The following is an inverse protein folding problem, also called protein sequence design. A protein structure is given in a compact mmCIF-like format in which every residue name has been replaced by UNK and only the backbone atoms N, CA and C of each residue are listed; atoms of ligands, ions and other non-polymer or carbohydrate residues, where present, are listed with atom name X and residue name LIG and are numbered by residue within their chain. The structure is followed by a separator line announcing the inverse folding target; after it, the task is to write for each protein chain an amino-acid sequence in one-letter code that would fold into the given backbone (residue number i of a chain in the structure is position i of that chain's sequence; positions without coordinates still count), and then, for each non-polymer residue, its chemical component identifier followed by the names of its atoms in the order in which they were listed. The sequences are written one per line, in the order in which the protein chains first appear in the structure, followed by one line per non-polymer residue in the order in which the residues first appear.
data_IF_680150178536
#
_entry.id   IF_680150178536
#
_cell.length_a   1.000
_cell.length_b   1.000
_cell.length_c   1.000
_cell.angle_alpha   90.00
_cell.angle_beta   90.00
_cell.angle_gamma   90.00
#
_symmetry.space_group_name_H-M   'P 1'
#
loop_
_entity.id
_entity.type
_entity.pdbx_description
1 polymer ?
#
# COMPACT_ATOMS: atom_id res chain seq x y z
N UNK A 1 44.56 -51.98 90.93
CA UNK A 1 43.33 -52.97 91.35
C UNK A 1 42.02 -52.14 91.18
N UNK A 2 41.81 -50.89 91.99
CA UNK A 2 40.40 -50.40 91.53
C UNK A 2 39.62 -50.13 90.14
N UNK A 3 40.80 -49.93 88.93
CA UNK A 3 40.21 -49.49 87.68
C UNK A 3 39.46 -50.78 86.90
N UNK A 4 39.81 -51.95 87.01
CA UNK A 4 39.40 -53.59 86.57
C UNK A 4 37.70 -53.32 87.45
N UNK A 5 37.73 -53.52 88.61
CA UNK A 5 36.32 -53.30 89.45
C UNK A 5 34.91 -52.43 89.30
N UNK A 6 35.83 -51.21 89.13
CA UNK A 6 34.67 -50.27 88.54
C UNK A 6 34.25 -50.25 87.17
N UNK A 7 34.86 -50.54 86.14
CA UNK A 7 35.04 -50.97 84.79
C UNK A 7 34.19 -51.97 84.39
N UNK A 8 34.04 -53.41 85.07
CA UNK A 8 33.38 -54.32 85.28
C UNK A 8 31.91 -54.42 85.84
N UNK A 9 32.05 -52.99 86.47
CA UNK A 9 30.53 -52.50 87.13
C UNK A 9 29.44 -52.01 85.95
N UNK A 10 30.47 -51.21 85.04
CA UNK A 10 29.54 -50.33 84.07
C UNK A 10 29.49 -51.05 83.18
N UNK A 11 30.32 -51.86 82.76
CA UNK A 11 30.27 -52.64 81.55
C UNK A 11 30.40 -54.25 81.41
N UNK A 12 29.29 -54.63 82.22
CA UNK A 12 29.27 -56.08 82.71
C UNK A 12 29.73 -57.35 81.11
N UNK A 13 30.77 -58.28 81.02
CA UNK A 13 31.06 -59.41 80.65
C UNK A 13 29.72 -60.20 79.96
N UNK A 14 29.89 -59.39 78.83
CA UNK A 14 28.77 -60.18 78.14
C UNK A 14 28.87 -61.51 76.94
N UNK A 15 28.31 -62.55 77.66
CA UNK A 15 28.60 -64.08 76.35
C UNK A 15 28.00 -64.04 75.19
N UNK A 16 28.16 -63.48 73.80
CA UNK A 16 27.13 -63.80 72.99
C UNK A 16 27.63 -65.54 72.58
N UNK A 17 26.92 -65.64 72.22
CA UNK A 17 26.48 -67.10 71.66
C UNK A 17 26.02 -67.14 70.06
N UNK A 18 27.05 -66.96 69.10
CA UNK A 18 27.31 -67.47 67.66
C UNK A 18 26.80 -68.63 67.45
N UNK A 19 25.18 -69.16 66.65
CA UNK A 19 25.28 -70.42 66.42
C UNK A 19 25.37 -70.03 64.58
N UNK A 20 26.07 -70.87 64.39
CA UNK A 20 26.81 -70.56 62.62
C UNK A 20 26.65 -72.43 62.04
N UNK A 21 25.81 -72.82 61.32
CA UNK A 21 25.35 -73.84 60.76
C UNK A 21 26.34 -75.70 60.91
N UNK A 22 26.49 -75.80 62.45
CA UNK A 22 26.96 -76.79 63.45
C UNK A 22 27.57 -76.70 64.66
N UNK A 23 27.72 -75.56 65.01
CA UNK A 23 28.87 -74.69 66.32
C UNK A 23 28.01 -73.79 66.83
N UNK A 24 28.16 -73.72 68.01
CA UNK A 24 28.02 -72.86 68.91
C UNK A 24 29.44 -72.44 69.66
N UNK A 25 29.79 -70.97 68.86
CA UNK A 25 31.17 -70.43 68.90
C UNK A 25 30.63 -69.38 70.34
N UNK A 26 31.15 -69.61 71.77
CA UNK A 26 31.12 -68.80 72.61
C UNK A 26 32.29 -67.45 72.33
N UNK A 27 31.50 -66.13 72.33
CA UNK A 27 32.43 -65.11 72.24
C UNK A 27 31.87 -64.57 73.55
N UNK A 28 33.14 -64.21 74.24
CA UNK A 28 33.67 -63.43 75.77
C UNK A 28 34.07 -61.95 75.03
N UNK A 29 33.17 -61.11 75.16
CA UNK A 29 33.41 -59.58 75.26
C UNK A 29 33.49 -59.08 76.50
N UNK A 30 35.16 -59.06 76.37
CA UNK A 30 35.68 -58.57 78.13
C UNK A 30 35.45 -57.20 77.77
N UNK A 31 35.02 -56.18 78.98
CA UNK A 31 35.16 -55.19 79.45
C UNK A 31 35.57 -53.94 77.80
N UNK A 32 36.85 -54.12 78.13
CA UNK A 32 37.87 -53.25 77.04
C UNK A 32 37.01 -53.64 75.72
N UNK A 33 37.10 -54.64 74.95
CA UNK A 33 36.53 -54.83 73.47
C UNK A 33 35.65 -53.89 73.57
N UNK A 34 34.24 -54.12 74.49
CA UNK A 34 32.83 -53.15 74.23
C UNK A 34 33.67 -52.00 74.42
N UNK A 35 34.15 -51.33 75.17
CA UNK A 35 34.03 -49.50 75.19
C UNK A 35 35.13 -49.17 73.74
N UNK A 36 36.02 -49.87 73.24
CA UNK A 36 36.92 -50.05 72.25
C UNK A 36 35.45 -49.77 70.95
N UNK A 37 35.15 -51.18 70.74
CA UNK A 37 33.82 -51.25 69.79
C UNK A 37 32.56 -49.69 69.79
N UNK A 38 32.43 -49.88 70.89
CA UNK A 38 31.04 -48.30 71.09
C UNK A 38 32.04 -47.07 70.94
N UNK A 39 33.14 -46.55 71.22
CA UNK A 39 34.17 -45.43 70.98
C UNK A 39 34.72 -45.76 69.22
N UNK A 40 34.66 -46.98 68.89
CA UNK A 40 35.30 -46.86 67.28
C UNK A 40 33.69 -46.63 66.61
N UNK A 41 32.66 -47.27 67.30
CA UNK A 41 31.43 -47.13 66.46
C UNK A 41 31.17 -45.74 66.71
N UNK A 42 30.88 -44.42 67.76
CA UNK A 42 30.67 -43.05 67.67
C UNK A 42 31.70 -42.52 66.93
N UNK A 43 33.16 -43.11 66.87
CA UNK A 43 33.89 -41.98 65.95
C UNK A 43 33.80 -41.69 64.78
N UNK A 44 32.99 -43.23 63.76
CA UNK A 44 32.76 -43.10 62.72
C UNK A 44 31.73 -42.36 62.43
N UNK A 45 30.22 -42.51 63.26
CA UNK A 45 29.05 -42.20 63.13
C UNK A 45 29.68 -40.41 63.26
N UNK A 46 30.29 -40.01 64.67
CA UNK A 46 31.24 -38.67 64.26
C UNK A 46 31.45 -38.26 62.76
N UNK A 47 32.20 -38.86 62.75
CA UNK A 47 33.15 -39.00 61.34
C UNK A 47 31.88 -38.52 59.74
N UNK A 48 30.89 -39.63 59.66
CA UNK A 48 30.13 -39.49 58.93
C UNK A 48 29.54 -38.54 58.79
N UNK A 49 28.54 -37.81 59.99
CA UNK A 49 27.75 -36.68 60.53
C UNK A 49 29.25 -35.07 59.84
N UNK A 50 30.08 -35.40 60.06
CA UNK A 50 31.02 -34.55 59.98
C UNK A 50 31.66 -34.23 58.72
N UNK A 51 31.80 -35.31 57.56
CA UNK A 51 31.75 -35.87 56.67
C UNK A 51 30.07 -35.22 55.50
N UNK A 52 29.48 -35.69 56.24
CA UNK A 52 27.90 -35.36 55.34
C UNK A 52 28.07 -33.70 55.40
N UNK A 53 28.20 -33.12 56.43
CA UNK A 53 27.99 -31.93 56.45
C UNK A 53 29.04 -31.14 55.67
N UNK A 54 30.22 -31.32 56.12
CA UNK A 54 31.03 -30.78 54.92
C UNK A 54 30.46 -30.83 53.25
N UNK A 55 30.17 -32.04 53.13
CA UNK A 55 29.60 -32.12 51.45
C UNK A 55 28.40 -31.31 51.18
N UNK A 56 27.82 -31.61 51.89
CA UNK A 56 26.39 -30.36 52.05
C UNK A 56 26.75 -28.71 51.62
N UNK A 57 27.51 -28.59 53.00
CA UNK A 57 27.96 -26.88 53.00
C UNK A 57 28.80 -26.58 51.27
N UNK A 58 29.68 -27.20 51.12
CA UNK A 58 30.52 -27.43 50.03
C UNK A 58 29.49 -27.66 48.59
N UNK A 59 28.53 -28.33 48.47
CA UNK A 59 27.51 -28.81 47.57
C UNK A 59 26.63 -27.89 46.96
N UNK A 60 26.36 -27.17 47.72
CA UNK A 60 25.07 -26.11 47.63
C UNK A 60 26.39 -24.58 47.88
N UNK A 61 27.41 -24.36 47.86
CA UNK A 61 28.57 -23.32 48.19
C UNK A 61 27.86 -22.28 47.13
N UNK A 62 28.03 -21.07 47.84
CA UNK A 62 27.64 -19.44 46.90
C UNK A 62 28.37 -19.29 45.60
N UNK A 63 29.36 -19.59 45.51
CA UNK A 63 30.30 -19.67 44.04
C UNK A 63 29.01 -20.13 42.69
N UNK A 64 28.67 -21.04 43.06
CA UNK A 64 27.78 -21.43 41.65
C UNK A 64 26.22 -20.49 41.74
N UNK A 65 25.40 -20.10 42.86
CA UNK A 65 24.37 -19.01 42.60
C UNK A 65 25.16 -17.71 42.48
N UNK A 66 26.34 -16.96 42.26
CA UNK A 66 26.48 -15.19 42.39
C UNK A 66 27.31 -16.15 41.01
N UNK A 67 27.75 -16.78 40.39
CA UNK A 67 28.15 -17.12 38.98
C UNK A 67 26.75 -17.05 38.20
N UNK A 68 25.57 -17.73 38.92
CA UNK A 68 24.35 -18.20 38.10
C UNK A 68 23.76 -17.08 37.76
N UNK A 69 23.68 -16.25 38.79
CA UNK A 69 22.97 -14.39 38.44
C UNK A 69 23.85 -13.65 37.71
N UNK A 70 25.50 -13.65 37.37
CA UNK A 70 26.00 -13.01 36.82
C UNK A 70 25.53 -13.80 34.98
N UNK A 71 25.20 -14.67 34.82
CA UNK A 71 25.30 -15.27 33.94
C UNK A 71 23.92 -15.00 32.83
N UNK A 72 22.81 -14.87 34.07
CA UNK A 72 21.36 -14.86 34.29
C UNK A 72 21.39 -13.33 33.47
N UNK A 73 21.98 -12.46 34.50
CA UNK A 73 22.17 -10.93 34.39
C UNK A 73 22.33 -10.80 32.86
N UNK A 74 23.59 -11.64 32.25
CA UNK A 74 23.90 -11.05 31.27
C UNK A 74 23.20 -11.41 29.72
N UNK A 75 22.24 -12.28 29.84
CA UNK A 75 21.62 -13.51 29.10
C UNK A 75 20.02 -11.78 28.99
N UNK A 76 19.75 -11.74 30.10
CA UNK A 76 18.26 -11.11 30.81
C UNK A 76 19.42 -9.37 29.98
N UNK A 77 20.43 -8.77 30.00
CA UNK A 77 20.77 -7.75 29.24
C UNK A 77 20.90 -7.95 27.59
N UNK A 78 21.61 -8.95 27.26
CA UNK A 78 21.32 -9.39 26.03
C UNK A 78 19.67 -9.46 25.44
N UNK A 79 18.93 -9.92 26.04
CA UNK A 79 17.61 -9.79 25.93
C UNK A 79 17.09 -8.97 25.39
N UNK A 80 17.06 -7.54 26.40
CA UNK A 80 16.71 -6.54 26.50
C UNK A 80 17.69 -5.76 25.66
N UNK A 81 18.80 -5.73 25.03
CA UNK A 81 19.58 -5.02 24.19
C UNK A 81 18.39 -5.74 22.71
N UNK A 82 18.51 -7.02 22.51
CA UNK A 82 17.49 -7.70 21.66
C UNK A 82 16.40 -6.73 20.69
N UNK A 83 15.56 -6.17 22.37
CA UNK A 83 14.21 -6.12 21.98
C UNK A 83 14.28 -4.44 21.94
N UNK A 84 15.08 -3.72 22.42
CA UNK A 84 15.63 -2.08 22.13
C UNK A 84 15.87 -2.10 20.68
N UNK A 85 17.00 -3.12 20.25
CA UNK A 85 17.24 -2.85 18.86
C UNK A 85 15.71 -3.47 18.02
N UNK A 86 15.10 -4.39 18.16
CA UNK A 86 13.38 -4.38 17.23
C UNK A 86 12.82 -3.40 17.51
N UNK A 87 12.62 -2.73 18.57
CA UNK A 87 11.62 -1.34 18.80
C UNK A 87 11.73 -0.31 17.99
N UNK A 88 13.20 -0.03 18.22
CA UNK A 88 13.91 0.88 17.33
C UNK A 88 14.09 0.52 15.70
N UNK A 89 14.12 -0.68 15.44
CA UNK A 89 13.65 -0.77 13.97
C UNK A 89 12.13 -0.72 13.46
N UNK A 90 11.27 -1.29 14.69
CA UNK A 90 9.54 -0.90 14.46
C UNK A 90 9.21 0.88 14.07
N UNK A 91 9.89 1.61 14.94
CA UNK A 91 9.68 2.30 15.00
C UNK A 91 10.22 3.43 14.07
N UNK A 92 10.93 3.21 13.37
CA UNK A 92 11.64 3.37 12.18
C UNK A 92 10.96 2.92 11.00
N UNK A 93 10.78 2.09 10.98
CA UNK A 93 9.49 1.55 9.68
C UNK A 93 8.25 1.83 10.06
N UNK A 94 7.59 2.15 10.95
CA UNK A 94 6.64 3.17 11.00
C UNK A 94 6.82 4.59 10.78
N UNK A 95 8.07 5.32 11.01
CA UNK A 95 8.26 6.50 10.46
C UNK A 95 8.30 6.39 8.84
N UNK A 96 8.75 5.75 8.72
CA UNK A 96 8.97 5.60 7.02
C UNK A 96 7.80 5.30 6.29
N UNK A 97 7.03 4.06 7.05
CA UNK A 97 5.98 4.17 6.82
C UNK A 97 4.16 5.67 6.51
N UNK A 98 4.79 6.29 7.32
CA UNK A 98 4.16 7.51 7.91
C UNK A 98 4.78 8.76 6.16
N UNK A 99 6.18 8.75 6.25
CA UNK A 99 6.52 9.37 5.27
C UNK A 99 5.95 9.58 3.89
N UNK A 100 5.97 7.85 3.36
CA UNK A 100 5.67 7.51 1.87
C UNK A 100 3.75 7.41 2.12
N UNK A 101 3.37 7.68 3.18
CA UNK A 101 1.62 7.66 3.28
C UNK A 101 1.58 9.46 3.09
N UNK A 102 2.41 10.05 3.80
CA UNK A 102 1.93 11.86 3.64
C UNK A 102 2.39 11.84 2.68
N UNK A 103 3.83 11.26 1.97
CA UNK A 103 3.51 11.42 0.12
C UNK A 103 2.28 11.18 -0.60
N UNK A 104 2.37 9.75 -0.81
CA UNK A 104 0.85 9.53 -1.36
C UNK A 104 -0.45 10.44 -0.88
N UNK A 105 -0.76 11.32 -0.07
CA UNK A 105 -1.77 11.70 0.24
C UNK A 105 -1.27 13.28 -0.48
N UNK A 106 -0.58 13.74 -0.52
CA UNK A 106 0.14 15.02 -1.39
C UNK A 106 -0.34 14.99 -2.71
N UNK A 107 0.13 13.33 -3.12
CA UNK A 107 0.13 13.35 -4.56
C UNK A 107 -1.59 13.13 -5.20
N UNK A 108 -2.63 12.33 -4.23
CA UNK A 108 -3.79 12.37 -4.15
C UNK A 108 -4.90 13.80 -4.38
N UNK A 109 -3.65 14.73 -3.22
CA UNK A 109 -4.68 16.30 -3.74
C UNK A 109 -4.16 16.78 -4.81
N UNK A 110 -2.95 16.66 -5.58
CA UNK A 110 -2.35 17.33 -7.02
C UNK A 110 -3.33 16.62 -7.67
N UNK A 111 -3.87 14.97 -8.03
CA UNK A 111 -4.60 14.44 -8.45
C UNK A 111 -5.73 15.33 -8.85
N UNK A 112 -6.47 15.35 -7.27
CA UNK A 112 -8.05 15.97 -7.27
C UNK A 112 -7.82 17.42 -7.63
N UNK A 113 -6.91 17.99 -7.44
CA UNK A 113 -7.07 19.40 -8.24
C UNK A 113 -6.86 19.70 -9.24
N UNK A 114 -6.63 18.98 -10.05
CA UNK A 114 -6.11 18.36 -11.60
C UNK A 114 -7.80 18.10 -12.12
N UNK A 115 -7.82 17.03 -11.20
CA UNK A 115 -9.55 16.31 -11.66
C UNK A 115 -10.65 17.54 -12.07
N UNK A 116 -10.50 18.74 -10.83
CA UNK A 116 -11.35 19.41 -10.00
C UNK A 116 -11.34 20.69 -11.65
N UNK A 117 -10.36 20.67 -11.79
CA UNK A 117 -9.67 21.93 -12.54
C UNK A 117 -9.90 21.56 -14.26
N UNK A 118 -9.85 19.80 -14.35
CA UNK A 118 -10.45 19.69 -15.66
C UNK A 118 -12.08 19.59 -15.97
N UNK A 119 -12.62 19.40 -14.54
CA UNK A 119 -13.93 19.46 -14.55
C UNK A 119 -14.73 20.10 -14.89
N UNK A 120 -14.20 21.95 -14.25
CA UNK A 120 -14.54 22.92 -14.54
C UNK A 120 -14.78 23.08 -16.00
N UNK A 121 -13.03 23.12 -16.66
CA UNK A 121 -12.79 23.79 -18.05
C UNK A 121 -13.82 22.85 -19.02
N UNK A 122 -14.42 21.15 -18.40
CA UNK A 122 -15.47 20.54 -19.42
C UNK A 122 -16.71 21.61 -19.16
N UNK A 123 -17.14 22.09 -18.25
CA UNK A 123 -18.35 22.76 -17.68
C UNK A 123 -18.30 24.15 -18.53
N UNK A 124 -17.26 24.71 -18.21
CA UNK A 124 -16.96 26.25 -19.37
C UNK A 124 -17.13 25.56 -21.06
N UNK A 125 -16.32 24.58 -21.69
CA UNK A 125 -16.84 24.28 -22.37
C UNK A 125 -18.26 23.41 -22.80
N UNK A 126 -18.68 23.22 -22.37
CA UNK A 126 -20.18 23.07 -22.23
C UNK A 126 -21.31 24.02 -22.60
N UNK A 127 -20.92 25.04 -21.43
CA UNK A 127 -21.16 26.41 -21.31
C UNK A 127 -21.34 26.81 -22.35
N UNK A 128 -20.31 27.16 -22.86
CA UNK A 128 -19.78 27.81 -24.50
C UNK A 128 -20.20 27.81 -25.23
N UNK A 129 -20.47 26.05 -25.48
CA UNK A 129 -20.78 25.51 -26.88
C UNK A 129 -22.69 26.15 -26.69
N UNK A 130 -23.22 25.56 -25.15
CA UNK A 130 -24.66 26.25 -25.53
C UNK A 130 -24.50 27.86 -25.73
N UNK A 131 -23.73 28.50 -25.50
CA UNK A 131 -24.09 30.31 -25.54
C UNK A 131 -23.76 30.51 -27.41
N UNK A 132 -22.41 29.92 -28.11
CA UNK A 132 -22.56 29.90 -29.29
C UNK A 132 -24.00 29.12 -29.99
N UNK A 133 -24.20 28.10 -29.93
CA UNK A 133 -25.39 27.38 -30.57
C UNK A 133 -26.37 28.52 -30.28
N UNK A 134 -26.41 29.13 -28.91
CA UNK A 134 -28.10 29.94 -28.71
C UNK A 134 -27.60 31.67 -30.05
N UNK A 135 -26.21 32.17 -30.02
CA UNK A 135 -26.11 33.18 -30.66
C UNK A 135 -26.28 32.45 -31.88
N UNK A 136 -25.84 31.36 -32.87
CA UNK A 136 -26.63 31.36 -33.94
C UNK A 136 -27.23 31.20 -34.48
N UNK A 137 -28.56 30.22 -33.90
CA UNK A 137 -29.45 30.43 -33.67
C UNK A 137 -30.58 31.53 -33.82
N UNK A 138 -30.06 32.40 -33.07
CA UNK A 138 -30.58 34.12 -33.00
C UNK A 138 -30.52 34.60 -34.28
N UNK A 139 -28.74 34.54 -34.76
CA UNK A 139 -28.41 35.36 -35.93
C UNK A 139 -29.09 34.25 -37.17
N UNK A 140 -29.15 32.96 -37.17
CA UNK A 140 -30.18 32.62 -37.69
C UNK A 140 -31.30 32.92 -38.13
N UNK A 141 -31.81 33.25 -37.11
CA UNK A 141 -33.21 34.34 -37.38
C UNK A 141 -33.56 35.62 -37.86
N UNK A 142 -32.48 36.76 -37.10
CA UNK A 142 -32.40 37.42 -37.63
C UNK A 142 -32.29 37.88 -39.06
N UNK A 143 -31.49 36.75 -39.68
CA UNK A 143 -31.13 36.45 -41.14
C UNK A 143 -32.43 35.73 -42.01
N UNK A 144 -33.10 35.22 -41.58
CA UNK A 144 -33.95 34.60 -42.01
C UNK A 144 -35.29 35.84 -42.08
N UNK A 145 -35.45 36.33 -41.01
CA UNK A 145 -36.67 37.36 -40.65
C UNK A 145 -36.07 38.39 -42.12
N UNK A 146 -34.62 39.02 -42.04
CA UNK A 146 -34.00 40.06 -42.91
C UNK A 146 -34.21 39.70 -44.47
N UNK A 147 -34.42 38.19 -44.60
CA UNK A 147 -34.55 37.59 -46.45
C UNK A 147 -36.15 38.03 -46.26
N UNK A 148 -36.89 37.49 -45.55
CA UNK A 148 -38.35 37.82 -45.65
C UNK A 148 -38.76 39.26 -45.68
N UNK A 149 -38.74 40.21 -45.06
CA UNK A 149 -38.07 41.73 -45.43
C UNK A 149 -37.73 41.82 -46.65
N UNK A 150 -36.99 41.54 -47.20
CA UNK A 150 -36.06 41.91 -48.41
C UNK A 150 -37.02 41.01 -49.40
N UNK A 151 -37.60 39.99 -49.46
CA UNK A 151 -38.34 39.13 -50.52
C UNK A 151 -39.82 40.02 -50.47
N UNK A 152 -40.34 40.61 -49.38
CA UNK A 152 -41.53 41.57 -49.27
C UNK A 152 -41.29 43.09 -49.71
N UNK A 153 -40.33 43.32 -49.70
CA UNK A 153 -40.21 44.89 -50.01
C UNK A 153 -39.88 44.55 -51.62
N UNK A 154 -39.03 43.40 -52.14
CA UNK A 154 -39.11 43.01 -54.12
C UNK A 154 -40.47 43.17 -54.20
N UNK A 155 -41.29 42.35 -53.70
CA UNK A 155 -42.45 42.07 -54.17
C UNK A 155 -43.65 43.02 -54.23
N UNK A 156 -43.39 43.85 -53.13
CA UNK A 156 -43.91 45.12 -52.91
C UNK A 156 -43.47 46.05 -54.17
N UNK A 157 -42.03 46.48 -54.75
CA UNK A 157 -41.86 46.94 -55.86
C UNK A 157 -42.40 46.14 -57.15
N UNK A 158 -42.84 44.97 -57.10
CA UNK A 158 -42.93 44.14 -58.52
C UNK A 158 -43.87 44.44 -58.56
N UNK A 159 -45.05 44.48 -57.58
CA UNK A 159 -46.41 44.76 -57.77
C UNK A 159 -46.73 46.58 -57.82
N UNK A 160 -45.84 47.66 -57.38
CA UNK A 160 -45.73 48.46 -57.53
C UNK A 160 -45.21 48.76 -59.12
N UNK A 161 -44.28 47.99 -60.03
CA UNK A 161 -43.45 47.99 -60.89
C UNK A 161 -44.61 48.12 -62.34
N UNK A 162 -45.87 47.09 -61.95
CA UNK A 162 -46.62 47.04 -62.63
C UNK A 162 -47.95 48.37 -62.62
N UNK A 163 -47.57 49.19 -61.75
CA UNK A 163 -48.56 50.27 -61.77
C UNK A 163 -47.68 51.35 -61.76
N UNK A 164 -46.40 51.59 -61.79
CA UNK A 164 -45.30 52.55 -61.48
C UNK A 164 -45.27 53.40 -62.96
N UNK A 165 -45.66 52.37 -64.22
CA UNK A 165 -45.32 52.67 -65.67
C UNK A 165 -46.51 54.34 -65.62
N UNK A 166 -47.51 54.24 -65.20
CA UNK A 166 -48.15 55.21 -65.63
C UNK A 166 -47.90 56.61 -64.94
N UNK A 167 -46.99 56.97 -63.12
CA UNK A 167 -46.89 57.77 -63.09
C UNK A 167 -45.22 58.16 -61.50
N UNK A 168 -44.43 57.27 -62.05
CA UNK A 168 -42.89 57.32 -61.38
C UNK A 168 -42.32 58.65 -61.73
N UNK A 169 -41.94 59.56 -60.84
CA UNK A 169 -40.78 60.35 -60.84
C UNK A 169 -39.52 59.38 -61.31
N UNK A 170 -38.24 60.52 -62.12
CA UNK A 170 -36.84 59.77 -62.11
C UNK A 170 -36.49 59.55 -60.91
N UNK A 171 -36.62 60.54 -60.77
CA UNK A 171 -36.02 60.72 -58.73
C UNK A 171 -36.26 59.54 -57.83
N UNK A 172 -37.21 59.25 -57.96
CA UNK A 172 -38.29 58.02 -56.92
C UNK A 172 -37.19 56.23 -57.43
N UNK A 173 -37.11 56.88 -59.01
CA UNK A 173 -36.28 55.28 -59.50
C UNK A 173 -34.59 55.32 -58.81
N UNK A 174 -34.37 56.16 -59.09
CA UNK A 174 -32.65 56.46 -58.58
C UNK A 174 -32.38 55.85 -57.37
N UNK A 175 -33.55 56.76 -56.40
CA UNK A 175 -33.32 56.56 -55.07
C UNK A 175 -33.82 55.19 -54.25
N UNK A 176 -34.72 54.27 -54.84
CA UNK A 176 -34.74 52.93 -54.28
C UNK A 176 -33.68 52.21 -55.47
N UNK A 177 -33.30 52.30 -56.69
CA UNK A 177 -32.07 51.84 -57.08
C UNK A 177 -30.52 52.13 -56.16
N UNK A 178 -30.19 52.99 -55.87
CA UNK A 178 -29.26 53.26 -54.64
C UNK A 178 -29.86 52.66 -53.15
N UNK A 179 -31.04 52.47 -52.38
CA UNK A 179 -31.01 51.92 -51.61
C UNK A 179 -31.23 50.13 -51.79
N UNK A 180 -31.21 49.77 -52.62
CA UNK A 180 -30.92 48.33 -53.37
C UNK A 180 -29.56 47.88 -53.69
N UNK A 181 -28.79 48.78 -53.79
CA UNK A 181 -27.49 48.68 -54.17
C UNK A 181 -26.49 48.81 -52.79
N UNK A 182 -26.96 49.93 -52.14
CA UNK A 182 -26.61 49.76 -50.85
C UNK A 182 -26.90 49.09 -49.70
N UNK A 183 -28.17 47.92 -49.57
CA UNK A 183 -28.55 46.95 -49.10
C UNK A 183 -27.93 45.57 -49.54
N UNK A 184 -27.43 45.29 -51.25
CA UNK A 184 -26.72 44.52 -51.58
C UNK A 184 -25.09 44.59 -51.33
N UNK A 185 -24.66 46.30 -50.99
CA UNK A 185 -23.04 45.60 -50.32
C UNK A 185 -23.03 45.65 -49.03
N UNK A 186 -24.20 45.89 -48.38
CA UNK A 186 -24.19 45.23 -46.50
C UNK A 186 -24.17 44.25 -46.52
N UNK A 187 -25.01 43.61 -47.24
CA UNK A 187 -25.59 41.84 -47.41
C UNK A 187 -24.01 41.34 -48.03
N UNK A 188 -23.50 41.50 -49.04
CA UNK A 188 -22.01 40.96 -49.44
C UNK A 188 -21.07 41.22 -48.45
N UNK A 189 -20.42 42.48 -47.65
CA UNK A 189 -20.05 42.22 -46.51
C UNK A 189 -20.61 41.48 -45.44
N UNK A 190 -21.85 41.51 -45.21
CA UNK A 190 -22.03 40.58 -44.02
C UNK A 190 -21.44 39.45 -44.43
N UNK A 191 -22.13 38.78 -45.25
CA UNK A 191 -21.97 37.15 -45.94
C UNK A 191 -20.15 37.34 -46.10
N UNK A 192 -19.19 37.95 -46.30
CA UNK A 192 -18.39 37.80 -46.17
C UNK A 192 -17.31 37.55 -44.92
N UNK A 193 -17.87 38.28 -43.81
CA UNK A 193 -17.26 38.73 -42.58
C UNK A 193 -17.90 36.93 -41.69
N UNK A 194 -19.40 36.23 -42.30
CA UNK A 194 -19.33 35.05 -42.03
C UNK A 194 -18.85 34.08 -42.44
N UNK A 195 -18.26 34.53 -43.93
CA UNK A 195 -16.75 33.17 -44.39
C UNK A 195 -15.63 33.66 -43.75
N UNK A 196 -15.37 34.83 -43.38
CA UNK A 196 -13.97 34.21 -42.91
C UNK A 196 -14.29 34.16 -41.04
N UNK A 197 -15.19 34.34 -40.74
CA UNK A 197 -15.55 33.62 -38.97
C UNK A 197 -15.69 32.10 -39.09
N UNK A 198 -16.18 31.49 -40.19
CA UNK A 198 -16.33 30.28 -40.15
C UNK A 198 -14.91 29.26 -40.80
N UNK A 199 -14.15 30.10 -41.69
CA UNK A 199 -12.89 29.57 -41.68
C UNK A 199 -11.59 29.58 -40.94
N UNK A 200 -12.11 31.10 -39.89
CA UNK A 200 -11.52 30.55 -38.63
C UNK A 200 -11.74 29.43 -37.84
N UNK A 201 -12.91 29.42 -37.82
CA UNK A 201 -13.53 28.09 -36.83
C UNK A 201 -13.03 26.54 -37.05
N UNK A 202 -12.72 26.71 -38.36
CA UNK A 202 -12.41 25.42 -38.84
C UNK A 202 -11.06 25.42 -38.75
N UNK A 203 -10.07 26.35 -39.11
CA UNK A 203 -8.91 26.17 -38.63
C UNK A 203 -8.26 26.00 -37.07
N UNK A 204 -9.06 26.49 -36.19
CA UNK A 204 -9.56 25.64 -34.88
C UNK A 204 -9.87 24.73 -34.69
N UNK A 205 -10.47 24.14 -35.34
CA UNK A 205 -10.85 22.62 -34.98
C UNK A 205 -9.89 21.25 -35.67
N UNK A 206 -9.18 21.96 -36.73
CA UNK A 206 -8.25 21.29 -37.03
C UNK A 206 -6.70 21.66 -36.04
N UNK A 207 -6.94 22.53 -35.39
CA UNK A 207 -5.39 22.54 -34.64
C UNK A 207 -6.34 21.83 -33.32
N UNK A 208 -7.04 21.54 -32.88
CA UNK A 208 -7.44 20.85 -31.76
C UNK A 208 -7.56 19.18 -32.06
N UNK A 209 -8.02 19.19 -33.17
CA UNK A 209 -8.09 17.72 -34.01
C UNK A 209 -6.48 17.44 -33.95
N UNK A 210 -5.55 17.96 -33.97
CA UNK A 210 -4.07 18.37 -34.27
C UNK A 210 -3.34 17.54 -32.70
N UNK A 211 -3.93 18.92 -32.04
CA UNK A 211 -3.28 18.68 -30.21
C UNK A 211 -4.08 17.29 -29.96
N UNK A 212 -5.14 16.91 -29.90
CA UNK A 212 -5.88 15.86 -29.39
C UNK A 212 -5.30 13.97 -29.82
N UNK A 213 -4.59 14.06 -31.00
CA UNK A 213 -3.52 13.56 -31.69
C UNK A 213 -2.71 13.56 -30.97
N UNK A 214 -1.90 14.39 -30.69
CA UNK A 214 -0.61 14.48 -30.19
C UNK A 214 -0.60 14.56 -28.80
N UNK A 215 -1.60 14.25 -28.17
CA UNK A 215 -2.03 14.05 -26.76
C UNK A 215 -2.24 12.37 -26.81
N UNK A 216 -2.70 11.78 -27.64
CA UNK A 216 -3.61 10.38 -27.41
C UNK A 216 -1.55 9.62 -27.88
N UNK A 217 -0.81 10.47 -28.69
CA UNK A 217 0.52 9.60 -28.55
C UNK A 217 1.61 9.48 -27.42
N UNK A 218 0.97 10.66 -27.01
CA UNK A 218 2.12 11.42 -25.73
C UNK A 218 1.59 10.41 -24.85
N UNK A 219 0.41 9.98 -24.20
CA UNK A 219 -0.25 8.65 -23.61
C UNK A 219 -0.09 7.30 -24.08
N UNK A 220 0.35 7.19 -25.40
CA UNK A 220 0.62 6.06 -25.73
C UNK A 220 2.12 5.65 -25.29
N UNK A 221 2.94 6.76 -25.60
CA UNK A 221 4.48 6.29 -24.69
C UNK A 221 4.58 6.12 -23.75
N UNK A 222 3.82 6.89 -23.08
CA UNK A 222 3.98 6.86 -21.33
C UNK A 222 3.66 5.79 -20.90
N UNK A 223 2.44 4.91 -21.36
CA UNK A 223 1.48 3.94 -21.02
C UNK A 223 3.17 3.04 -21.64
N UNK A 224 3.23 2.95 -22.46
CA UNK A 224 4.46 1.27 -23.02
C UNK A 224 5.69 1.72 -21.98
N UNK A 225 6.06 3.05 -21.80
CA UNK A 225 7.16 3.12 -20.99
C UNK A 225 7.25 2.35 -19.41
N UNK A 226 5.99 2.54 -18.94
CA UNK A 226 4.99 2.06 -17.61
C UNK A 226 5.12 0.64 -18.10
N UNK A 227 4.76 -0.05 -18.85
CA UNK A 227 4.50 -1.36 -18.94
C UNK A 227 5.98 -1.97 -19.50
N UNK A 228 6.95 -1.08 -20.27
CA UNK A 228 8.08 -1.82 -20.18
C UNK A 228 8.74 -1.61 -18.54
N UNK A 229 8.85 -1.01 -17.92
CA UNK A 229 9.11 -0.73 -16.81
C UNK A 229 8.97 -1.41 -15.84
N UNK A 230 7.59 -1.94 -15.58
CA UNK A 230 6.87 -2.66 -14.99
C UNK A 230 7.74 -4.20 -15.19
N UNK A 231 7.45 -4.97 -16.63
CA UNK A 231 7.94 -5.90 -16.73
C UNK A 231 9.64 -5.96 -16.55
N UNK A 232 10.36 -5.10 -16.55
CA UNK A 232 11.90 -5.24 -16.48
C UNK A 232 11.82 -5.38 -15.10
N UNK A 233 11.18 -4.89 -14.42
CA UNK A 233 11.52 -5.14 -12.75
C UNK A 233 10.71 -6.29 -11.80
N UNK A 234 9.54 -6.83 -12.94
CA UNK A 234 9.04 -7.74 -12.90
C UNK A 234 9.81 -9.33 -13.17
N UNK A 235 10.35 -9.65 -14.53
CA UNK A 235 11.18 -10.71 -14.93
C UNK A 235 12.19 -11.25 -14.19
N UNK A 236 12.97 -10.45 -13.38
CA UNK A 236 13.81 -11.10 -12.50
C UNK A 236 13.62 -11.71 -11.54
N UNK A 237 12.48 -11.17 -10.94
CA UNK A 237 12.09 -12.09 -9.65
C UNK A 237 11.37 -13.37 -10.29
N UNK A 238 9.99 -13.12 -10.67
CA UNK A 238 9.92 -14.19 -11.73
C UNK A 238 10.78 -15.30 -12.12
N UNK A 239 11.90 -15.13 -12.68
CA UNK A 239 13.06 -16.74 -13.03
C UNK A 239 13.81 -16.63 -12.00
N UNK A 240 13.71 -15.62 -10.79
CA UNK A 240 14.46 -16.49 -9.81
C UNK A 240 13.51 -16.84 -9.09
N UNK A 241 12.26 -17.14 -8.96
CA UNK A 241 11.09 -18.19 -8.31
C UNK A 241 11.44 -19.57 -8.98
N UNK A 242 11.45 -19.27 -10.34
CA UNK A 242 11.25 -20.68 -11.19
C UNK A 242 12.83 -21.27 -11.14
N UNK A 243 13.98 -20.36 -11.03
CA UNK A 243 15.05 -20.78 -10.90
C UNK A 243 15.29 -22.29 -9.48
N UNK A 244 14.96 -21.67 -8.54
CA UNK A 244 14.68 -22.43 -7.40
C UNK A 244 13.50 -23.73 -6.83
N UNK A 245 12.57 -23.67 -8.12
CA UNK A 245 11.70 -24.42 -8.14
C UNK A 245 10.62 -24.44 -7.24
N UNK A 246 10.55 -23.08 -6.65
CA UNK A 246 9.21 -23.12 -5.21
C UNK A 246 7.74 -22.75 -6.40
N UNK A 247 6.50 -23.34 -5.97
CA UNK A 247 5.52 -23.22 -6.69
C UNK A 247 5.37 -21.65 -6.38
N UNK A 248 5.54 -20.93 -6.85
CA UNK A 248 4.74 -19.62 -6.94
C UNK A 248 3.86 -18.63 -6.23
N UNK A 249 2.49 -19.87 -7.14
CA UNK A 249 1.16 -19.37 -7.02
C UNK A 249 0.92 -19.79 -5.38
N UNK A 250 1.55 -20.93 -4.74
CA UNK A 250 1.18 -21.23 -3.31
C UNK A 250 1.80 -20.59 -2.75
N UNK A 251 2.90 -19.61 -2.35
CA UNK A 251 3.58 -18.89 -1.77
C UNK A 251 2.51 -17.38 -1.89
N UNK A 252 2.51 -17.10 -3.07
CA UNK A 252 1.19 -15.92 -3.41
C UNK A 252 0.02 -15.98 -2.44
N UNK A 253 -0.59 -16.84 -2.42
CA UNK A 253 -1.52 -16.99 -2.21
C UNK A 253 -1.68 -17.49 -0.66
N UNK A 254 -0.78 -17.85 -0.02
CA UNK A 254 -0.29 -17.82 1.52
C UNK A 254 -0.02 -16.35 1.89
N UNK A 255 0.61 -15.34 1.20
CA UNK A 255 0.74 -14.02 1.31
C UNK A 255 -0.11 -13.26 1.08
N UNK A 256 -1.02 -13.78 0.25
CA UNK A 256 -2.50 -12.70 -0.06
C UNK A 256 -3.33 -12.99 1.50
N UNK A 257 -3.35 -14.27 1.65
CA UNK A 257 -3.98 -14.62 2.37
C UNK A 257 -4.29 -14.56 4.44
N UNK A 258 -2.12 -14.16 4.58
CA UNK A 258 -1.72 -13.35 5.52
C UNK A 258 -1.91 -11.88 5.50
N UNK A 259 -1.91 -11.19 4.59
CA UNK A 259 -2.05 -9.98 4.56
C UNK A 259 -3.48 -9.65 4.42
N UNK A 260 -4.54 -9.87 3.65
CA UNK A 260 -5.59 -9.84 3.75
C UNK A 260 -6.39 -9.50 5.15
N UNK A 261 -5.65 -9.98 6.26
CA UNK A 261 -5.98 -10.07 7.61
C UNK A 261 -5.98 -8.30 8.50
N UNK A 262 -5.13 -8.05 8.07
CA UNK A 262 -4.46 -6.99 8.59
C UNK A 262 -4.17 -5.67 7.73
N UNK A 263 -5.60 -5.22 7.49
CA UNK A 263 -5.37 -4.04 6.63
C UNK A 263 -4.71 -3.97 5.31
N UNK A 264 -5.43 -4.50 4.37
CA UNK A 264 -4.95 -5.14 3.36
C UNK A 264 -4.37 -3.89 2.10
N UNK A 265 -3.48 -4.54 1.42
CA UNK A 265 -2.78 -3.87 0.23
C UNK A 265 -4.25 -3.61 -0.51
N UNK A 266 -4.59 -2.25 -1.52
CA UNK A 266 -5.22 -1.81 -2.52
C UNK A 266 -6.50 -2.40 -2.42
N UNK A 267 -7.64 -1.62 -2.41
CA UNK A 267 -8.94 -2.10 -2.48
C UNK A 267 -8.67 -2.53 -4.46
N UNK A 268 -9.15 -3.23 -4.87
CA UNK A 268 -9.88 -3.23 -6.40
C UNK A 268 -10.58 -1.45 -6.56
N UNK A 269 -9.53 -1.08 -7.42
CA UNK A 269 -10.18 0.14 -7.96
C UNK A 269 -10.97 -0.30 -8.99
N UNK A 270 -12.28 -0.15 -8.69
CA UNK A 270 -13.94 -0.32 -9.53
C UNK A 270 -14.12 1.05 -9.63
N UNK A 271 -13.28 1.79 -11.37
CA UNK A 271 -14.00 2.65 -11.73
C UNK A 271 -15.72 2.72 -12.35
N UNK A 272 -16.29 3.39 -11.92
CA UNK A 272 -17.57 3.82 -12.00
C UNK A 272 -18.26 4.10 -13.04
N UNK A 273 -18.04 3.40 -14.06
CA UNK A 273 -19.01 3.59 -15.90
C UNK A 273 -20.65 4.29 -15.29
N UNK A 274 -20.79 4.69 -14.42
CA UNK A 274 -22.12 5.46 -13.94
C UNK A 274 -21.91 7.04 -14.62
N UNK A 275 -22.10 6.67 -16.53
CA UNK A 275 -21.90 7.53 -17.41
C UNK A 275 -21.47 7.09 -19.17
N UNK A 276 -22.87 6.67 -19.85
CA UNK A 276 -22.73 6.09 -20.94
C UNK A 276 -21.58 6.68 -22.12
N UNK A 277 -20.54 5.77 -21.69
CA UNK A 277 -19.02 6.04 -22.51
C UNK A 277 -19.06 5.28 -22.70
N UNK A 278 -19.29 4.70 -24.34
CA UNK A 278 -18.07 3.54 -25.18
C UNK A 278 -16.71 3.33 -23.69
N UNK A 279 -16.37 2.16 -23.69
CA UNK A 279 -15.49 1.73 -22.58
C UNK A 279 -13.80 1.99 -23.63
N UNK A 280 -13.31 3.42 -22.57
CA UNK A 280 -11.89 4.18 -23.11
C UNK A 280 -11.28 2.78 -23.24
N UNK A 281 -10.47 2.38 -23.89
CA UNK A 281 -9.29 1.77 -24.35
C UNK A 281 -8.28 2.49 -23.55
N UNK A 282 -7.80 3.33 -23.22
CA UNK A 282 -7.03 4.00 -21.85
C UNK A 282 -7.87 3.15 -20.41
N UNK A 283 -8.30 3.14 -20.40
CA UNK A 283 -8.80 2.76 -18.74
C UNK A 283 -8.88 1.37 -18.36
N UNK A 284 -8.84 0.65 -19.46
CA UNK A 284 -8.85 -0.65 -19.83
C UNK A 284 -7.39 -0.88 -19.61
N UNK A 285 -6.41 0.08 -19.95
CA UNK A 285 -4.91 -0.30 -20.04
C UNK A 285 -4.36 -0.19 -19.20
N UNK A 286 -4.79 1.19 -18.29
CA UNK A 286 -4.44 1.66 -17.03
C UNK A 286 -4.97 0.53 -15.88
N UNK A 287 -5.87 -0.13 -15.77
CA UNK A 287 -6.26 -1.40 -14.99
C UNK A 287 -5.58 -2.22 -14.80
N UNK A 288 -4.97 -2.62 -16.08
CA UNK A 288 -3.83 -3.61 -16.26
C UNK A 288 -2.94 -3.63 -16.21
N UNK A 289 -2.35 -2.32 -16.26
CA UNK A 289 -1.54 -2.13 -15.84
C UNK A 289 -1.17 -2.09 -14.13
N UNK A 290 -2.21 -1.22 -13.31
CA UNK A 290 -1.87 -1.29 -12.16
C UNK A 290 -2.21 -2.87 -11.23
N UNK A 291 -3.04 -3.80 -11.94
CA UNK A 291 -3.00 -5.15 -12.06
C UNK A 291 -1.76 -5.98 -11.86
N UNK A 292 -0.91 -5.44 -12.93
CA UNK A 292 0.68 -5.92 -13.25
C UNK A 292 1.64 -5.38 -11.80
N UNK A 293 1.48 -3.82 -11.81
CA UNK A 293 1.81 -3.89 -10.20
C UNK A 293 1.86 -4.05 -8.84
N UNK A 294 0.55 -4.25 -8.84
CA UNK A 294 0.21 -5.21 -7.74
C UNK A 294 0.64 -6.54 -7.61
N UNK A 295 0.70 -7.25 -8.59
CA UNK A 295 1.45 -8.53 -8.85
C UNK A 295 3.03 -8.44 -8.29
N UNK A 296 3.70 -7.40 -8.81
CA UNK A 296 5.30 -6.91 -8.49
C UNK A 296 5.36 -6.92 -7.13
N UNK A 297 4.42 -5.94 -6.85
CA UNK A 297 4.75 -5.33 -5.07
C UNK A 297 4.20 -7.09 -4.12
N UNK A 298 3.05 -7.68 -4.89
CA UNK A 298 3.40 -9.22 -4.42
C UNK A 298 4.75 -9.94 -4.29
N UNK A 299 5.17 -9.73 -5.62
CA UNK A 299 6.31 -10.84 -5.47
C UNK A 299 7.76 -10.44 -4.61
N UNK A 300 7.51 -8.79 -4.79
CA UNK A 300 8.55 -8.46 -3.69
C UNK A 300 8.50 -8.72 -2.05
N UNK A 301 6.74 -8.74 -1.76
CA UNK A 301 6.65 -9.17 -0.64
C UNK A 301 6.80 -10.62 0.14
N UNK A 302 6.75 -11.58 -1.01
CA UNK A 302 7.00 -13.18 -1.20
C UNK A 302 9.03 -13.23 -0.64
N UNK A 303 9.31 -12.42 -1.22
CA UNK A 303 10.62 -12.27 -1.36
C UNK A 303 11.22 -12.12 0.02
N UNK A 304 11.01 -10.95 0.59
CA UNK A 304 11.44 -10.76 1.70
C UNK A 304 10.73 -11.54 3.02
N UNK A 305 9.89 -12.12 2.42
CA UNK A 305 8.93 -12.97 3.61
C UNK A 305 9.77 -14.12 3.51
N UNK A 306 10.43 -14.57 2.67
CA UNK A 306 11.46 -15.75 2.31
C UNK A 306 12.66 -15.85 3.87
N UNK A 307 12.68 -16.78 5.17
CA UNK A 307 13.65 -16.85 5.69
C UNK A 307 15.29 -16.88 4.92
#
# INVERSE_FOLDING_TARGET
MKFRSTLARAFPEKRLFLRTDGETRLIRLTPFVQIAGISGAALLLCWTIVSSAMVVMHGFGSGTLYEQALRDQAVYESRLNGLAVERNARAREAADAHERLAAALDEISAIQSRLLRSEERRRELETGVDVIASTLRKSMEERDDARLHAASLLARLGEHADGLAAETTEEELFATLGFLTATLANVAEERDDIRRTADAAEARLDEIAFEKRLETERNERVFRQIEDAVETSLAPIKDMFAAVGLPTDSIIEQVRRRYSGQGGLISPVVFSTSGEADEDPQLLRASEILEQLREAELYRVAVQSMP
#
